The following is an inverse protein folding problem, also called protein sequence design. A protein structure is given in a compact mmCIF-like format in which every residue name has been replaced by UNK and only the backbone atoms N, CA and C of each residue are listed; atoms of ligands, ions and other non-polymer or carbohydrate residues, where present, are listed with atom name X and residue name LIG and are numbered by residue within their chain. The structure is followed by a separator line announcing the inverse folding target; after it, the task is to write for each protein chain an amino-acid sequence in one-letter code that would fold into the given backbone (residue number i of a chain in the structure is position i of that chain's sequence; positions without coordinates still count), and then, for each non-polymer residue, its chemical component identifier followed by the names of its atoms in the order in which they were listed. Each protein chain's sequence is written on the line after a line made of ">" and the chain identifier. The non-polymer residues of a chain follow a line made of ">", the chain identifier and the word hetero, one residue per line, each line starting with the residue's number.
data_IF_807451038842
#
_entry.id   IF_807451038842
#
_cell.length_a   1.000
_cell.length_b   1.000
_cell.length_c   1.000
_cell.angle_alpha   90.00
_cell.angle_beta   90.00
_cell.angle_gamma   90.00
#
_symmetry.space_group_name_H-M   'P 1'
#
loop_
_entity.id
_entity.type
_entity.pdbx_description
1 polymer ?
#
# COMPACT_ATOMS: atom_id res chain seq x y z
N UNK A 1 -28.61 -15.92 0.99
CA UNK A 1 -27.88 -14.56 0.57
C UNK A 1 -27.35 -14.48 2.08
N UNK A 2 -25.85 -14.24 1.91
CA UNK A 2 -25.26 -14.00 3.13
C UNK A 2 -24.88 -12.30 2.75
N UNK A 3 -25.22 -11.39 3.89
CA UNK A 3 -25.32 -9.90 4.02
C UNK A 3 -24.14 -9.57 5.29
N UNK A 4 -23.04 -9.83 4.73
CA UNK A 4 -21.89 -9.16 5.54
C UNK A 4 -20.62 -8.97 4.23
N UNK A 5 -20.57 -7.44 3.58
CA UNK A 5 -19.73 -6.95 3.15
C UNK A 5 -18.43 -7.34 4.11
N UNK A 6 -16.92 -7.13 3.34
CA UNK A 6 -15.37 -7.46 3.84
C UNK A 6 -15.35 -6.27 5.27
N UNK A 7 -15.67 -7.10 6.16
CA UNK A 7 -15.14 -6.42 7.25
C UNK A 7 -13.69 -6.21 7.51
N UNK A 8 -13.03 -4.84 7.72
CA UNK A 8 -11.90 -4.50 7.68
C UNK A 8 -11.12 -5.09 8.46
N UNK A 9 -9.68 -5.74 8.30
CA UNK A 9 -9.21 -6.48 9.36
C UNK A 9 -8.53 -5.75 10.95
N UNK A 10 -9.02 -6.41 11.84
CA UNK A 10 -8.43 -5.53 13.55
C UNK A 10 -6.80 -5.17 13.22
N UNK A 11 -6.00 -5.59 12.06
CA UNK A 11 -4.35 -5.26 12.02
C UNK A 11 -4.75 -3.89 10.75
N UNK A 12 -5.72 -3.92 9.72
CA UNK A 12 -5.69 -2.51 9.01
C UNK A 12 -6.63 -1.61 9.81
N UNK A 13 -6.88 -1.71 10.90
CA UNK A 13 -7.70 -0.91 11.80
C UNK A 13 -6.26 -0.13 12.36
N UNK A 14 -5.96 -0.72 13.06
CA UNK A 14 -4.49 -0.13 14.43
C UNK A 14 -4.02 0.54 13.62
N UNK A 15 -3.47 -0.39 11.62
CA UNK A 15 -2.77 0.55 11.28
C UNK A 15 -3.15 2.24 10.32
N UNK A 16 -4.53 2.48 10.39
CA UNK A 16 -5.42 3.40 10.09
C UNK A 16 -5.04 4.38 11.36
N UNK A 17 -5.59 3.94 12.81
CA UNK A 17 -5.60 4.96 13.64
C UNK A 17 -4.27 5.05 14.21
N UNK A 18 -3.42 4.68 13.88
CA UNK A 18 -1.37 4.33 14.45
C UNK A 18 -1.22 5.84 13.30
N UNK A 19 -1.06 5.39 12.04
CA UNK A 19 -1.13 6.57 10.23
C UNK A 19 -2.43 8.14 11.09
N UNK A 20 -3.58 8.00 11.30
CA UNK A 20 -4.41 8.57 11.84
C UNK A 20 -3.38 10.07 12.63
N UNK A 21 -3.41 9.00 13.84
CA UNK A 21 -2.56 9.93 14.91
C UNK A 21 -0.94 10.62 14.64
N UNK A 22 -0.42 10.13 13.67
CA UNK A 22 0.95 10.11 13.29
C UNK A 22 0.56 11.62 12.21
N UNK A 23 -0.55 11.65 11.65
CA UNK A 23 -0.46 12.34 10.38
C UNK A 23 -1.29 13.92 11.23
N UNK A 24 -2.24 13.62 12.56
CA UNK A 24 -2.09 14.56 13.40
C UNK A 24 -0.79 15.30 14.47
N UNK A 25 0.41 14.69 14.85
CA UNK A 25 1.37 14.98 14.88
C UNK A 25 2.63 15.62 14.30
N UNK A 26 2.43 14.88 12.97
CA UNK A 26 2.96 15.23 12.02
C UNK A 26 2.94 16.95 10.87
N UNK A 27 3.84 17.58 11.30
CA UNK A 27 4.13 18.95 10.28
C UNK A 27 4.16 18.46 8.70
N UNK A 28 4.20 17.50 8.65
CA UNK A 28 4.23 17.25 6.64
C UNK A 28 2.91 17.76 6.13
N UNK A 29 3.29 17.92 4.87
CA UNK A 29 1.59 18.52 4.44
C UNK A 29 0.54 17.25 4.11
N UNK A 30 1.87 16.16 4.10
CA UNK A 30 0.96 14.84 3.20
C UNK A 30 0.36 14.28 4.16
N UNK A 31 -0.69 13.01 4.01
CA UNK A 31 -1.65 12.93 4.63
C UNK A 31 -1.86 11.49 4.53
N UNK A 32 -0.69 10.03 4.72
CA UNK A 32 -1.04 8.45 4.37
C UNK A 32 -2.01 7.82 5.08
N UNK A 33 -2.47 7.19 3.82
CA UNK A 33 -3.94 6.24 4.76
C UNK A 33 -3.66 5.13 3.65
N UNK A 34 -2.72 4.86 2.84
CA UNK A 34 -2.32 3.05 2.22
C UNK A 34 -2.53 2.59 3.03
N UNK A 35 -2.36 0.98 2.50
CA UNK A 35 -2.34 -0.37 2.71
C UNK A 35 -2.88 -0.08 4.23
N UNK A 36 -4.31 0.46 4.28
CA UNK A 36 -5.30 0.23 5.68
C UNK A 36 -5.99 -0.58 5.40
N UNK A 37 -6.31 -1.23 4.04
CA UNK A 37 -7.63 -2.35 4.00
C UNK A 37 -8.98 -1.51 3.64
N UNK A 38 -8.82 -0.05 3.57
CA UNK A 38 -9.94 0.41 3.79
C UNK A 38 -11.05 0.04 2.80
N UNK A 39 -12.52 -0.48 3.09
CA UNK A 39 -13.53 -0.27 2.57
C UNK A 39 -13.95 0.57 1.59
N UNK A 40 -14.09 1.85 2.62
CA UNK A 40 -14.81 3.14 2.35
C UNK A 40 -13.76 4.14 3.36
N UNK A 41 -14.09 5.32 3.49
CA UNK A 41 -12.82 6.36 3.15
C UNK A 41 -13.30 6.52 4.79
N UNK A 42 -12.22 6.96 5.72
CA UNK A 42 -12.85 7.41 7.07
C UNK A 42 -13.50 8.80 7.36
N UNK A 43 -14.98 8.65 7.91
CA UNK A 43 -15.56 9.73 7.92
C UNK A 43 -14.32 10.89 9.16
N UNK A 44 -14.38 12.02 8.22
CA UNK A 44 -14.04 13.24 8.57
C UNK A 44 -12.46 13.11 8.79
N UNK A 45 -12.00 12.74 7.64
CA UNK A 45 -10.69 12.65 7.00
C UNK A 45 -10.66 13.95 6.28
N UNK A 46 -11.79 14.45 5.42
CA UNK A 46 -11.62 15.40 4.59
C UNK A 46 -11.61 16.91 5.46
N UNK A 47 -12.23 16.96 6.53
CA UNK A 47 -12.17 17.55 7.60
C UNK A 47 -11.07 17.91 7.72
N UNK A 48 -9.96 17.02 8.51
CA UNK A 48 -8.76 16.73 8.92
C UNK A 48 -8.00 17.47 8.01
N UNK A 49 -8.00 17.30 6.81
CA UNK A 49 -7.17 17.53 5.64
C UNK A 49 -7.40 19.13 5.42
N UNK A 50 -8.44 19.50 6.03
CA UNK A 50 -8.82 20.91 6.11
C UNK A 50 -8.21 21.66 7.06
N UNK A 51 -8.61 21.27 8.28
CA UNK A 51 -7.83 21.99 9.40
C UNK A 51 -6.00 22.04 9.36
N UNK A 52 -5.70 20.92 8.59
CA UNK A 52 -4.19 20.39 8.90
C UNK A 52 -3.60 21.17 7.78
N UNK A 53 -4.20 21.43 6.49
CA UNK A 53 -3.93 22.36 5.47
C UNK A 53 -3.26 21.57 4.91
N UNK A 54 -3.26 19.95 4.32
CA UNK A 54 -2.70 18.77 3.99
C UNK A 54 -2.89 19.37 2.40
N UNK A 55 -1.60 18.95 1.44
CA UNK A 55 -1.97 19.47 0.11
C UNK A 55 -2.02 18.12 -0.47
N UNK A 56 -1.32 17.05 0.07
CA UNK A 56 -1.42 15.41 -0.25
C UNK A 56 -1.96 14.41 0.47
N UNK A 57 -2.99 13.81 -0.29
CA UNK A 57 -3.62 12.84 0.35
C UNK A 57 -3.77 11.38 -0.47
N UNK A 58 -2.80 10.54 0.36
CA UNK A 58 -2.41 9.46 -0.11
C UNK A 58 -3.58 8.01 0.12
N UNK A 59 -4.34 7.27 -0.68
CA UNK A 59 -5.11 6.56 -0.17
C UNK A 59 -5.08 5.25 -1.20
N UNK A 60 -4.35 5.01 -1.52
CA UNK A 60 -3.45 3.86 -2.26
C UNK A 60 -3.55 2.51 -1.67
N UNK A 61 -3.48 1.60 -2.58
CA UNK A 61 -3.42 0.42 -2.08
C UNK A 61 -4.80 -0.28 -0.60
N UNK A 62 -5.62 0.41 -1.49
CA UNK A 62 -7.03 -0.05 -0.19
C UNK A 62 -8.28 -1.03 -1.01
N UNK A 63 -9.58 -1.09 -0.34
CA UNK A 63 -10.36 -1.66 -1.19
C UNK A 63 -11.46 -0.97 -1.37
N UNK A 64 -11.04 0.39 -1.73
CA UNK A 64 -11.64 1.23 -1.20
C UNK A 64 -13.18 1.48 -2.81
N UNK A 65 -14.70 0.78 -2.58
CA UNK A 65 -15.13 0.62 -3.46
C UNK A 65 -16.01 2.24 -3.96
N UNK A 66 -15.76 3.14 -3.16
CA UNK A 66 -16.42 4.00 -3.35
C UNK A 66 -15.48 5.60 -2.52
N UNK A 67 -15.71 6.54 -2.95
CA UNK A 67 -14.89 8.22 -1.97
C UNK A 67 -15.90 8.45 -1.06
N UNK A 68 -17.29 8.20 -1.32
CA UNK A 68 -18.24 8.17 -0.44
C UNK A 68 -18.16 7.89 0.80
N UNK A 69 -18.55 8.68 2.13
CA UNK A 69 -17.73 8.74 3.53
C UNK A 69 -17.10 8.87 4.05
N UNK A 70 -16.16 9.63 3.29
CA UNK A 70 -14.59 10.67 3.79
C UNK A 70 -15.41 12.39 4.19
N UNK A 71 -16.99 12.45 4.48
CA UNK A 71 -17.29 13.46 4.38
C UNK A 71 -17.63 14.69 3.53
N UNK A 72 -17.44 15.57 3.37
CA UNK A 72 -17.62 16.53 2.17
C UNK A 72 -16.26 17.00 0.96
N UNK A 73 -16.29 16.61 -0.18
CA UNK A 73 -14.94 16.52 -0.66
C UNK A 73 -14.60 18.05 -0.96
N UNK A 74 -15.92 18.99 -0.79
CA UNK A 74 -15.07 20.46 -0.84
C UNK A 74 -14.37 20.89 0.16
N UNK A 75 -14.23 20.38 1.08
CA UNK A 75 -12.99 20.64 2.23
C UNK A 75 -12.18 20.55 2.01
N UNK A 76 -11.65 19.57 0.87
CA UNK A 76 -10.13 19.37 0.56
C UNK A 76 -9.34 20.80 -0.24
N UNK A 77 -9.64 21.94 -0.02
CA UNK A 77 -9.49 23.18 -0.79
C UNK A 77 -8.44 23.60 -0.57
N UNK A 78 -7.76 22.76 -0.29
CA UNK A 78 -5.73 23.01 -0.14
C UNK A 78 -5.18 21.26 -0.96
N UNK A 79 -5.67 20.75 -1.71
CA UNK A 79 -5.23 19.59 -1.57
C UNK A 79 -4.97 19.54 -3.70
N UNK A 80 -3.50 19.61 -3.34
CA UNK A 80 -2.90 19.25 -5.21
C UNK A 80 -2.69 17.71 -5.38
N UNK A 81 -2.41 16.77 -4.55
CA UNK A 81 -2.05 15.58 -4.97
C UNK A 81 -3.27 14.62 -4.69
N UNK A 82 -3.87 13.87 -4.94
CA UNK A 82 -4.77 12.95 -4.81
C UNK A 82 -4.62 11.55 -5.20
N UNK A 83 -4.15 10.66 -4.99
CA UNK A 83 -3.53 9.05 -4.92
C UNK A 83 -4.13 8.12 -4.38
N UNK A 84 -4.97 7.38 -5.67
CA UNK A 84 -5.93 6.09 -5.35
C UNK A 84 -5.84 5.33 -5.60
N UNK A 85 -5.13 5.27 -6.46
CA UNK A 85 -4.22 4.05 -7.11
C UNK A 85 -4.21 2.83 -6.26
N UNK A 86 -4.15 1.80 -7.05
CA UNK A 86 -4.68 -0.19 -6.82
C UNK A 86 -6.07 -0.16 -5.86
N UNK A 87 -7.20 0.86 -6.14
CA UNK A 87 -8.36 0.67 -5.57
C UNK A 87 -9.19 -0.17 -6.19
N UNK A 88 -10.69 -0.26 -5.59
CA UNK A 88 -11.36 -0.86 -6.09
C UNK A 88 -13.11 -0.04 -6.45
N UNK A 89 -12.27 1.40 -7.26
CA UNK A 89 -13.67 2.44 -7.39
C UNK A 89 -14.13 2.07 -8.45
N UNK A 90 -15.35 2.12 -8.62
CA UNK A 90 -16.08 1.50 -9.92
C UNK A 90 -17.07 3.27 -10.73
N UNK A 91 -17.23 4.05 -9.73
CA UNK A 91 -16.91 5.37 -10.45
C UNK A 91 -16.51 6.07 -9.43
N UNK A 92 -16.66 7.41 -9.54
CA UNK A 92 -15.90 8.92 -8.83
C UNK A 92 -17.24 9.53 -8.49
N UNK A 93 -17.28 10.12 -7.58
CA UNK A 93 -18.17 11.42 -7.02
C UNK A 93 -18.28 12.69 -8.04
N UNK A 94 -19.74 13.01 -8.07
CA UNK A 94 -19.05 14.50 -9.23
C UNK A 94 -19.37 15.37 -8.48
N UNK A 95 -18.80 15.34 -7.06
CA UNK A 95 -18.28 16.21 -6.01
C UNK A 95 -16.81 16.04 -6.32
N UNK A 96 -16.35 15.41 -6.92
CA UNK A 96 -14.60 15.45 -7.32
C UNK A 96 -14.25 16.96 -7.93
N UNK A 97 -15.59 17.42 -9.00
CA UNK A 97 -15.55 18.44 -9.74
C UNK A 97 -15.02 20.11 -8.69
N UNK A 98 -15.40 19.60 -7.46
CA UNK A 98 -14.85 21.00 -6.46
C UNK A 98 -14.05 21.11 -5.89
N UNK A 99 -12.50 20.17 -6.40
CA UNK A 99 -10.90 20.45 -5.60
C UNK A 99 -10.42 21.64 -6.87
N UNK A 100 -10.75 22.31 -6.79
CA UNK A 100 -10.08 23.68 -7.72
C UNK A 100 -8.74 23.75 -7.35
N UNK A 101 -8.42 23.56 -6.43
CA UNK A 101 -6.11 23.45 -5.99
C UNK A 101 -5.53 21.82 -7.26
N UNK A 102 -6.51 20.96 -6.95
CA UNK A 102 -5.99 20.05 -7.42
C UNK A 102 -5.24 19.67 -8.61
N UNK A 103 -3.87 18.94 -8.29
CA UNK A 103 -2.79 19.12 -9.73
C UNK A 103 -2.58 17.93 -10.16
N UNK A 104 -3.17 16.81 -9.84
CA UNK A 104 -2.28 15.57 -9.76
C UNK A 104 -3.77 14.45 -9.14
N UNK A 105 -3.99 13.87 -9.85
CA UNK A 105 -4.96 13.10 -9.79
C UNK A 105 -4.59 11.10 -10.21
N UNK A 106 -4.55 10.40 -9.43
CA UNK A 106 -3.99 8.97 -9.48
C UNK A 106 -4.92 8.17 -9.44
N UNK A 107 -5.55 7.75 -10.13
CA UNK A 107 -6.42 6.63 -10.50
C UNK A 107 -6.11 5.17 -10.70
N UNK A 108 -4.84 5.48 -10.85
CA UNK A 108 -4.21 3.78 -11.47
C UNK A 108 -4.48 2.92 -10.98
N UNK A 109 -4.43 1.22 -12.22
CA UNK A 109 -5.32 -0.12 -11.24
C UNK A 109 -6.36 0.00 -10.56
N UNK A 110 -7.67 1.03 -11.40
CA UNK A 110 -9.03 0.68 -10.34
C UNK A 110 -9.97 -0.19 -11.64
N UNK A 111 -11.09 0.07 -11.08
CA UNK A 111 -12.34 -0.53 -11.68
C UNK A 111 -13.46 0.34 -12.54
N UNK A 112 -13.14 1.95 -12.63
CA UNK A 112 -12.89 2.74 -13.58
C UNK A 112 -13.85 2.33 -14.88
N UNK A 113 -15.50 2.34 -14.80
CA UNK A 113 -16.14 2.04 -16.65
C UNK A 113 -16.15 3.47 -17.18
N UNK A 114 -16.58 4.65 -16.32
CA UNK A 114 -16.58 5.95 -16.75
C UNK A 114 -15.94 7.43 -15.78
N UNK A 115 -15.46 7.90 -16.28
CA UNK A 115 -15.22 9.30 -15.26
C UNK A 115 -16.07 10.58 -15.37
N UNK A 116 -16.81 10.87 -14.03
CA UNK A 116 -17.48 12.05 -13.85
C UNK A 116 -17.02 13.08 -15.12
N UNK A 117 -18.02 13.66 -15.68
CA UNK A 117 -18.40 15.10 -16.65
C UNK A 117 -17.99 16.33 -15.42
N UNK A 118 -17.97 16.00 -13.97
CA UNK A 118 -17.50 16.97 -13.02
C UNK A 118 -15.31 17.11 -13.07
N UNK A 119 -14.93 15.95 -13.25
CA UNK A 119 -13.84 15.97 -13.83
C UNK A 119 -13.14 16.95 -14.46
N UNK A 120 -13.90 17.14 -15.54
CA UNK A 120 -13.71 18.69 -16.31
C UNK A 120 -13.36 19.83 -15.47
N UNK A 121 -14.10 20.08 -14.52
CA UNK A 121 -14.26 21.57 -13.62
C UNK A 121 -12.80 21.38 -12.97
N UNK A 122 -12.39 20.53 -12.88
CA UNK A 122 -10.93 20.92 -12.42
C UNK A 122 -9.79 21.50 -13.43
N UNK A 123 -9.64 22.62 -13.12
CA UNK A 123 -9.19 23.50 -13.74
C UNK A 123 -7.67 23.59 -13.31
N UNK A 124 -6.90 23.26 -12.34
CA UNK A 124 -5.65 23.39 -12.14
C UNK A 124 -5.40 21.97 -12.76
N UNK A 125 -6.05 21.02 -12.73
CA UNK A 125 -5.32 19.65 -13.01
C UNK A 125 -4.27 19.64 -14.12
N UNK A 126 -3.27 18.89 -13.63
CA UNK A 126 -1.73 19.04 -14.81
C UNK A 126 -1.80 17.53 -14.91
N UNK A 127 -1.70 16.27 -14.50
CA UNK A 127 -1.91 14.93 -14.43
C UNK A 127 -3.05 14.02 -14.10
N UNK A 128 -3.28 13.64 -15.21
CA UNK A 128 -4.62 12.73 -14.88
C UNK A 128 -4.01 11.24 -15.30
N UNK A 129 -3.57 10.17 -14.27
CA UNK A 129 -3.23 8.96 -14.45
C UNK A 129 -4.95 8.31 -14.38
N UNK A 130 -5.69 7.26 -15.14
CA UNK A 130 -6.26 6.64 -15.51
C UNK A 130 -6.06 5.57 -15.90
N UNK A 131 -4.87 4.91 -16.06
CA UNK A 131 -3.50 3.80 -16.28
C UNK A 131 -4.77 2.64 -15.44
N UNK A 132 -4.78 1.03 -16.60
CA UNK A 132 -5.52 -0.15 -16.02
C UNK A 132 -6.80 0.18 -14.85
N UNK A 133 -7.70 0.88 -16.01
CA UNK A 133 -9.36 1.04 -15.68
C UNK A 133 -10.18 -0.07 -16.60
N UNK A 134 -11.56 0.29 -17.06
CA UNK A 134 -12.48 -0.43 -17.56
C UNK A 134 -13.36 1.21 -18.35
N UNK A 135 -12.13 2.13 -18.50
CA UNK A 135 -13.25 3.34 -19.12
C UNK A 135 -13.62 2.85 -20.42
N UNK A 136 -14.78 2.68 -20.83
CA UNK A 136 -15.36 2.88 -22.23
C UNK A 136 -15.17 4.14 -23.29
N UNK A 137 -15.52 5.20 -22.64
CA UNK A 137 -15.73 6.15 -22.96
C UNK A 137 -15.17 7.90 -22.50
N UNK A 138 -14.52 8.78 -23.23
CA UNK A 138 -14.07 9.84 -22.57
C UNK A 138 -14.86 10.81 -22.93
N UNK A 139 -15.70 11.71 -22.00
CA UNK A 139 -16.65 12.56 -22.46
C UNK A 139 -16.28 13.56 -22.79
N UNK A 140 -16.76 14.54 -23.98
CA UNK A 140 -16.53 15.34 -24.62
C UNK A 140 -15.79 17.01 -23.56
N UNK A 141 -16.39 16.56 -22.88
CA UNK A 141 -16.40 17.90 -21.37
C UNK A 141 -14.62 17.77 -21.09
N UNK A 142 -13.49 16.78 -21.51
CA UNK A 142 -12.23 16.77 -20.87
C UNK A 142 -12.12 17.68 -21.50
N UNK A 143 -12.26 18.37 -22.82
CA UNK A 143 -11.31 19.12 -23.70
C UNK A 143 -11.61 20.55 -22.31
N UNK A 144 -12.58 20.79 -21.60
CA UNK A 144 -12.43 22.47 -20.58
C UNK A 144 -11.24 22.26 -19.86
N UNK A 145 -10.32 21.27 -19.71
CA UNK A 145 -9.50 21.27 -18.63
C UNK A 145 -8.30 22.25 -19.39
N UNK A 146 -7.82 23.11 -18.99
CA UNK A 146 -6.86 24.07 -19.42
C UNK A 146 -5.68 24.04 -19.09
N UNK A 147 -5.57 23.18 -17.81
CA UNK A 147 -3.98 22.57 -17.61
C UNK A 147 -3.39 21.72 -17.46
N UNK A 148 -3.75 20.79 -18.41
CA UNK A 148 -3.94 19.17 -18.06
C UNK A 148 -2.63 18.64 -19.22
N UNK A 149 -1.21 18.73 -18.67
CA UNK A 149 -0.34 18.28 -19.38
C UNK A 149 -0.44 16.58 -19.78
N UNK A 150 -0.50 15.84 -19.08
CA UNK A 150 -0.52 14.41 -18.61
C UNK A 150 -1.66 13.86 -18.55
N UNK A 151 -2.65 13.00 -19.16
CA UNK A 151 -3.45 12.17 -19.38
C UNK A 151 -2.94 10.53 -19.90
N UNK A 152 -2.63 10.22 -18.83
CA UNK A 152 -3.14 8.59 -19.27
C UNK A 152 -4.23 7.88 -18.77
N UNK A 153 -4.21 7.06 -20.41
CA UNK A 153 -5.64 6.30 -20.24
C UNK A 153 -4.97 4.95 -20.99
N UNK A 154 -4.10 4.35 -20.88
CA UNK A 154 -3.43 3.38 -21.35
C UNK A 154 -4.09 2.48 -20.57
N UNK A 155 -3.93 0.95 -21.37
CA UNK A 155 -4.92 -0.51 -20.83
C UNK A 155 -6.04 0.03 -20.13
N UNK A 156 -7.11 0.69 -20.68
CA UNK A 156 -8.55 0.83 -20.71
C UNK A 156 -8.96 0.25 -21.99
N UNK A 157 -10.47 0.22 -22.26
CA UNK A 157 -11.32 -0.28 -23.22
C UNK A 157 -12.19 1.16 -23.90
N UNK A 158 -11.36 1.98 -23.92
CA UNK A 158 -11.67 3.69 -24.92
C UNK A 158 -10.93 3.41 -26.43
N UNK A 159 -11.84 3.42 -27.31
CA UNK A 159 -12.16 3.36 -27.98
C UNK A 159 -12.24 4.33 -29.29
N UNK A 160 -12.90 5.39 -28.71
CA UNK A 160 -12.69 6.95 -30.00
C UNK A 160 -12.39 7.87 -28.26
N UNK A 161 -11.45 8.77 -29.02
CA UNK A 161 -11.45 9.83 -28.02
C UNK A 161 -12.31 11.40 -29.32
N UNK A 162 -12.55 11.84 -28.15
CA UNK A 162 -13.56 13.28 -28.62
C UNK A 162 -12.52 13.80 -28.87
N UNK A 163 -12.93 14.72 -30.02
CA UNK A 163 -12.65 16.24 -30.51
C UNK A 163 -11.91 16.86 -30.08
N UNK A 164 -12.79 17.34 -29.15
CA UNK A 164 -12.71 18.04 -27.86
C UNK A 164 -11.54 18.11 -27.23
N UNK A 165 -10.75 17.01 -26.86
CA UNK A 165 -9.34 16.98 -26.37
C UNK A 165 -8.46 17.83 -27.18
N UNK A 166 -8.77 18.17 -28.29
CA UNK A 166 -7.92 19.46 -29.37
C UNK A 166 -7.98 20.98 -28.49
N UNK A 167 -8.87 20.95 -27.53
CA UNK A 167 -9.22 22.48 -27.05
C UNK A 167 -7.98 22.70 -25.82
N UNK A 168 -7.19 21.29 -25.16
CA UNK A 168 -6.38 21.02 -24.48
C UNK A 168 -4.83 21.37 -25.19
N UNK A 169 -4.85 22.77 -24.91
CA UNK A 169 -3.75 23.53 -25.48
C UNK A 169 -2.26 23.08 -24.66
N UNK A 170 -2.36 22.86 -23.98
CA UNK A 170 -1.47 22.45 -22.87
C UNK A 170 -0.31 20.57 -22.29
N UNK A 171 -1.19 20.02 -23.78
CA UNK A 171 -1.43 18.43 -23.09
C UNK A 171 -0.17 18.21 -23.86
N UNK A 172 0.76 18.18 -23.21
CA UNK A 172 2.36 16.99 -23.29
C UNK A 172 2.18 15.85 -23.35
N UNK A 173 1.70 15.03 -22.98
CA UNK A 173 1.62 13.22 -23.37
C UNK A 173 0.29 12.80 -22.54
N UNK A 174 -0.09 12.42 -23.84
CA UNK A 174 -1.27 11.15 -23.97
C UNK A 174 -1.17 10.09 -24.14
N UNK A 175 -1.07 9.27 -23.44
CA UNK A 175 -1.01 7.95 -23.43
C UNK A 175 -1.84 6.56 -23.66
N UNK A 176 -2.26 6.29 -24.61
CA UNK A 176 -3.06 5.71 -25.16
C UNK A 176 -3.03 4.28 -25.63
N UNK A 177 -3.64 2.79 -25.50
CA UNK A 177 -3.97 1.81 -25.99
C UNK A 177 -3.94 1.83 -27.71
N UNK A 178 -2.90 1.67 -28.52
CA UNK A 178 -2.86 1.37 -29.96
C UNK A 178 -4.00 0.47 -30.36
N UNK A 179 -3.87 -0.55 -29.67
CA UNK A 179 -4.67 -2.23 -29.92
C UNK A 179 -6.18 -2.21 -30.05
N UNK A 180 -6.72 -1.08 -29.24
CA UNK A 180 -8.20 -0.71 -29.00
C UNK A 180 -8.45 0.57 -29.49
N UNK A 181 -7.96 1.23 -30.32
CA UNK A 181 -8.06 2.71 -30.39
C UNK A 181 -8.64 2.37 -32.36
N UNK A 182 -10.04 3.02 -32.17
CA UNK A 182 -10.25 3.18 -33.85
C UNK A 182 -10.39 4.51 -34.44
N UNK A 183 -10.61 5.34 -33.12
CA UNK A 183 -10.35 6.90 -33.47
C UNK A 183 -9.75 7.55 -32.56
N UNK A 184 -8.61 8.46 -32.68
CA UNK A 184 -7.70 8.26 -34.15
C UNK A 184 -7.43 6.67 -34.56
N UNK A 185 -6.90 6.68 -35.82
CA UNK A 185 -5.79 5.74 -36.41
C UNK A 185 -5.16 5.11 -35.95
N UNK A 186 -4.95 3.94 -35.53
CA UNK A 186 -3.61 3.26 -35.11
C UNK A 186 -2.28 3.61 -35.77
N UNK A 187 -2.03 3.98 -37.07
CA UNK A 187 -1.23 4.85 -37.00
C UNK A 187 -0.78 6.27 -36.56
N UNK A 188 -1.74 6.62 -36.58
CA UNK A 188 -1.11 7.94 -36.12
C UNK A 188 -1.21 7.62 -34.54
N UNK A 189 -1.29 6.84 -33.78
CA UNK A 189 -1.19 6.58 -32.56
C UNK A 189 -0.02 6.53 -31.77
N UNK A 190 0.44 5.77 -33.11
CA UNK A 190 2.27 5.19 -33.02
C UNK A 190 3.42 6.24 -33.14
N UNK A 191 3.00 7.32 -34.04
CA UNK A 191 3.36 8.70 -33.83
C UNK A 191 3.84 9.83 -32.77
N UNK A 192 2.87 8.97 -31.77
CA UNK A 192 3.18 10.10 -30.80
C UNK A 192 1.66 10.83 -30.24
N UNK A 193 2.08 11.79 -28.96
CA UNK A 193 0.99 12.63 -28.64
C UNK A 193 0.88 13.66 -29.57
N UNK A 194 1.81 13.97 -30.01
CA UNK A 194 1.87 15.55 -31.04
C UNK A 194 0.50 15.34 -32.25
N UNK A 195 0.86 13.65 -32.91
CA UNK A 195 0.05 13.66 -34.32
C UNK A 195 -1.32 13.10 -33.76
N UNK A 196 -1.58 12.88 -32.65
CA UNK A 196 -2.81 12.52 -32.12
C UNK A 196 -3.32 13.71 -31.95
N UNK A 197 -2.59 14.86 -31.48
CA UNK A 197 -3.49 15.89 -31.84
C UNK A 197 -3.81 16.90 -32.19
N UNK A 198 -2.19 16.92 -33.36
CA UNK A 198 -2.95 17.19 -34.58
C UNK A 198 -4.38 16.94 -35.38
N UNK A 199 -4.78 15.46 -35.51
CA UNK A 199 -5.72 14.65 -35.97
C UNK A 199 -6.69 15.29 -35.03
N UNK A 200 -6.84 15.03 -34.52
CA UNK A 200 -8.04 15.94 -33.17
C UNK A 200 -8.55 17.22 -33.23
N UNK A 201 -7.25 17.82 -33.82
CA UNK A 201 -7.70 19.32 -33.99
C UNK A 201 -8.08 19.48 -35.75
N UNK A 202 -7.13 18.91 -36.58
CA UNK A 202 -7.98 18.74 -38.12
C UNK A 202 -9.20 18.19 -38.19
N UNK A 203 -9.56 17.42 -37.03
CA UNK A 203 -11.11 16.93 -37.37
C UNK A 203 -12.40 17.74 -36.46
N UNK A 204 -11.50 18.81 -35.42
CA UNK A 204 -12.58 19.72 -35.34
C UNK A 204 -12.69 21.07 -35.83
N UNK A 205 -11.53 21.36 -36.78
CA UNK A 205 -11.04 22.54 -37.68
C UNK A 205 -10.38 23.59 -36.72
N UNK A 206 -9.67 23.48 -35.53
CA UNK A 206 -8.99 24.06 -34.95
C UNK A 206 -7.65 23.99 -35.41
N UNK A 207 -6.66 24.96 -35.38
CA UNK A 207 -5.55 24.93 -35.26
C UNK A 207 -4.21 24.39 -34.37
N UNK A 208 -3.32 23.46 -34.84
CA UNK A 208 -3.12 22.92 -33.49
C UNK A 208 -1.77 23.70 -33.31
N UNK A 209 -2.00 23.90 -31.82
CA UNK A 209 -0.47 24.67 -31.06
C UNK A 209 0.32 23.74 -30.36
N UNK A 210 1.38 23.84 -30.26
CA UNK A 210 2.24 22.53 -29.26
C UNK A 210 2.24 23.35 -27.89
N UNK A 211 2.50 22.36 -26.74
CA UNK A 211 2.37 22.92 -25.41
C UNK A 211 3.33 24.17 -25.03
N UNK A 212 4.06 24.04 -25.70
CA UNK A 212 5.49 25.29 -25.18
C UNK A 212 4.80 26.58 -25.45
N UNK A 213 4.23 27.06 -26.46
CA UNK A 213 3.42 28.33 -26.45
C UNK A 213 2.36 29.02 -26.05
N UNK A 214 1.70 27.84 -25.03
CA UNK A 214 0.65 28.24 -24.06
C UNK A 214 1.38 28.65 -22.71
N UNK A 215 1.63 29.66 -21.99
CA UNK A 215 2.17 29.88 -20.90
C UNK A 215 0.47 29.57 -20.14
N UNK A 216 0.75 29.08 -18.84
CA UNK A 216 -0.93 28.45 -18.22
C UNK A 216 -0.42 30.42 -17.58
N UNK A 217 -2.53 30.60 -17.43
CA UNK A 217 -2.96 31.42 -16.88
C UNK A 217 -2.69 31.30 -14.81
N UNK A 218 -1.50 31.62 -14.37
CA UNK A 218 -1.40 31.27 -12.89
C UNK A 218 -2.51 31.78 -12.26
N UNK A 219 -3.89 30.94 -11.79
CA UNK A 219 -4.81 31.19 -11.09
C UNK A 219 -4.84 31.77 -9.79
N UNK A 220 -3.76 33.42 -9.90
CA UNK A 220 -3.52 33.87 -8.70
C UNK A 220 -5.00 34.41 -8.22
N UNK A 221 -5.97 33.94 -7.47
CA UNK A 221 -6.72 34.24 -6.79
C UNK A 221 -6.81 35.68 -6.06
N UNK A 222 -6.96 37.23 -6.86
CA UNK A 222 -7.52 38.30 -6.23
C UNK A 222 -6.80 39.20 -6.85
N UNK A 223 -7.03 39.78 -7.80
CA UNK A 223 -7.59 41.09 -7.71
C UNK A 223 -7.78 41.95 -9.57
N UNK A 224 -8.86 42.68 -9.39
CA UNK A 224 -9.29 43.13 -10.79
C UNK A 224 -8.72 44.26 -11.37
N UNK A 225 -8.15 44.01 -12.56
CA UNK A 225 -8.10 45.52 -13.36
C UNK A 225 -7.73 45.46 -14.59
N UNK A 226 -7.51 46.10 -16.04
CA UNK A 226 -7.41 46.41 -17.19
C UNK A 226 -5.92 46.69 -17.51
N UNK A 227 -5.59 46.20 -18.59
CA UNK A 227 -4.69 46.61 -19.76
C UNK A 227 -3.54 46.79 -19.97
N UNK A 228 -2.96 46.37 -20.93
CA UNK A 228 -1.94 46.61 -21.94
C UNK A 228 -0.20 45.65 -21.51
N UNK A 229 0.27 44.98 -22.14
CA UNK A 229 2.03 44.88 -22.59
C UNK A 229 3.12 45.61 -22.83
N UNK A 230 4.29 45.82 -23.08
CA UNK A 230 5.31 44.41 -23.05
C UNK A 230 6.75 45.24 -22.21
N UNK A 231 6.67 43.99 -21.38
CA UNK A 231 8.14 43.37 -20.87
C UNK A 231 8.53 41.87 -20.58
N UNK A 232 8.97 40.97 -21.90
CA UNK A 232 8.99 39.86 -22.04
C UNK A 232 10.27 39.07 -21.69
N UNK A 233 11.63 39.90 -21.47
CA UNK A 233 12.26 38.97 -21.06
C UNK A 233 13.43 38.53 -19.63
N UNK A 234 12.53 38.99 -18.89
CA UNK A 234 13.36 38.78 -17.34
C UNK A 234 12.18 37.05 -16.84
N UNK A 235 10.96 37.74 -17.00
CA UNK A 235 9.66 36.48 -16.57
C UNK A 235 9.89 35.35 -17.74
N UNK A 236 10.42 34.89 -18.62
CA UNK A 236 11.07 33.86 -19.57
C UNK A 236 12.05 33.09 -18.92
N UNK A 237 13.14 33.37 -17.91
CA UNK A 237 13.99 32.58 -17.24
C UNK A 237 13.39 32.24 -15.84
N UNK A 238 12.45 33.14 -15.20
CA UNK A 238 11.96 32.75 -13.96
C UNK A 238 11.14 31.72 -13.67
N UNK A 239 10.35 31.40 -15.12
CA UNK A 239 9.44 30.67 -15.34
C UNK A 239 10.17 29.22 -15.90
N UNK A 240 11.01 29.47 -16.91
CA UNK A 240 12.13 28.05 -17.05
C UNK A 240 12.54 27.28 -15.85
N UNK A 241 13.50 28.37 -14.92
CA UNK A 241 13.63 28.09 -13.50
C UNK A 241 12.69 27.28 -12.71
N UNK A 242 11.23 27.87 -12.49
CA UNK A 242 10.37 27.21 -12.09
C UNK A 242 9.79 26.34 -12.75
N UNK A 243 9.67 25.89 -13.91
CA UNK A 243 9.07 24.47 -14.25
C UNK A 243 10.07 23.50 -14.00
N UNK A 244 11.90 23.58 -14.26
CA UNK A 244 12.75 22.80 -14.01
C UNK A 244 12.76 22.55 -12.43
N UNK A 245 12.51 23.27 -11.60
CA UNK A 245 12.14 23.62 -9.75
C UNK A 245 11.22 22.36 -9.94
N UNK A 246 9.99 22.61 -10.06
CA UNK A 246 8.71 21.49 -10.47
C UNK A 246 9.64 20.36 -10.73
N UNK A 247 9.92 20.09 -12.24
CA UNK A 247 9.85 18.54 -12.10
C UNK A 247 11.39 18.12 -11.72
N UNK A 248 12.42 18.91 -11.19
CA UNK A 248 13.26 18.54 -9.90
C UNK A 248 12.42 18.00 -8.66
N UNK A 249 11.68 18.70 -8.21
CA UNK A 249 10.49 18.76 -6.89
C UNK A 249 9.97 17.17 -7.31
N UNK A 250 9.36 16.77 -8.28
CA UNK A 250 8.34 15.62 -8.71
C UNK A 250 9.66 14.53 -8.83
N UNK A 251 11.06 14.59 -9.75
CA UNK A 251 11.88 13.77 -9.24
C UNK A 251 12.48 13.47 -8.44
N UNK A 252 12.91 14.52 -7.08
CA UNK A 252 13.09 14.17 -5.99
C UNK A 252 11.68 13.69 -5.13
N UNK A 253 10.79 14.06 -5.75
CA UNK A 253 9.49 12.95 -4.65
C UNK A 253 9.67 11.88 -5.24
N UNK A 254 9.69 11.35 -6.34
CA UNK A 254 10.00 9.85 -6.92
C UNK A 254 10.93 9.03 -6.24
N UNK A 255 12.37 10.05 -6.15
CA UNK A 255 13.19 9.38 -5.45
C UNK A 255 13.33 9.54 -4.25
N UNK A 256 12.22 10.00 -2.88
CA UNK A 256 12.10 9.94 -1.84
C UNK A 256 10.98 8.86 -1.30
N UNK A 257 10.26 8.88 -2.50
CA UNK A 257 9.30 7.77 -2.43
C UNK A 257 10.03 6.62 -2.41
N UNK A 258 10.78 5.74 -3.56
CA UNK A 258 11.41 5.10 -3.68
C UNK A 258 12.26 5.10 -2.44
N UNK A 259 12.58 6.05 -1.91
CA UNK A 259 13.84 5.80 -0.92
C UNK A 259 13.34 5.24 0.43
N UNK A 260 12.13 5.75 0.36
CA UNK A 260 11.26 5.27 1.49
C UNK A 260 10.88 3.98 1.77
N UNK A 261 10.44 3.23 -0.16
CA UNK A 261 10.08 1.85 0.07
C UNK A 261 11.46 1.09 0.06
N UNK A 262 12.59 1.57 -0.04
CA UNK A 262 13.45 0.61 -0.21
C UNK A 262 13.90 0.76 1.45
N UNK A 263 13.77 1.55 2.55
CA UNK A 263 13.97 1.65 3.81
C UNK A 263 12.89 0.76 4.43
N UNK A 264 12.13 1.03 4.15
CA UNK A 264 10.82 0.16 4.49
C UNK A 264 10.87 -1.70 3.96
N UNK A 265 11.28 -1.64 3.23
CA UNK A 265 11.90 -3.59 3.02
C UNK A 265 13.09 -3.70 3.78
N UNK A 266 14.33 -2.68 3.76
CA UNK A 266 15.52 -2.76 4.87
C UNK A 266 15.17 -3.24 6.20
N UNK A 267 14.23 -2.60 6.86
CA UNK A 267 13.73 -2.67 8.32
C UNK A 267 13.25 -4.00 7.93
N UNK A 268 11.98 -4.33 7.31
CA UNK A 268 11.36 -5.26 7.16
C UNK A 268 11.98 -6.79 6.75
N UNK A 269 13.19 -6.41 6.27
CA UNK A 269 14.39 -7.94 6.13
C UNK A 269 14.95 -7.83 7.64
N UNK A 270 15.20 -7.19 8.09
CA UNK A 270 15.77 -7.13 9.47
C UNK A 270 14.60 -7.32 10.43
N UNK A 271 13.39 -7.05 10.31
CA UNK A 271 12.57 -7.68 11.60
C UNK A 271 12.57 -8.83 11.23
N UNK A 272 12.53 -9.67 9.94
CA UNK A 272 12.40 -11.04 9.47
C UNK A 272 13.53 -12.03 9.48
N UNK A 273 14.58 -11.51 9.83
CA UNK A 273 15.83 -11.97 10.24
C UNK A 273 16.22 -12.15 11.87
N UNK A 274 15.83 -11.19 12.62
CA UNK A 274 15.55 -11.20 13.96
C UNK A 274 14.68 -11.87 14.35
N UNK A 275 13.57 -12.25 13.35
CA UNK A 275 12.63 -13.33 14.10
C UNK A 275 12.99 -14.28 13.74
N UNK A 276 13.81 -14.85 12.35
CA UNK A 276 14.84 -16.36 11.92
C UNK A 276 15.72 -16.88 13.36
N UNK A 277 16.14 -15.55 13.75
CA UNK A 277 17.51 -15.87 14.31
C UNK A 277 16.95 -16.34 16.08
N UNK A 278 15.88 -15.73 16.12
CA UNK A 278 14.68 -15.91 17.70
C UNK A 278 14.73 -17.37 17.49
N UNK A 279 13.90 -17.97 15.96
CA UNK A 279 13.26 -19.01 15.84
C UNK A 279 14.46 -20.00 16.13
N UNK A 280 15.43 -19.46 15.44
CA UNK A 280 16.67 -20.69 15.98
C UNK A 280 17.34 -21.20 17.03
N UNK A 281 17.02 -20.00 17.64
CA UNK A 281 17.78 -19.45 19.05
C UNK A 281 16.46 -20.86 20.01
N UNK A 282 15.46 -20.67 19.40
CA UNK A 282 14.23 -21.28 20.77
C UNK A 282 14.60 -23.00 20.24
N UNK A 283 14.95 -22.97 19.20
CA UNK A 283 14.92 -24.24 18.58
C UNK A 283 16.40 -25.16 19.22
N UNK A 284 17.11 -24.30 19.09
CA UNK A 284 18.14 -24.61 19.84
C UNK A 284 18.37 -25.16 21.27
N UNK A 285 17.68 -24.27 21.95
CA UNK A 285 17.50 -24.07 23.31
C UNK A 285 16.47 -25.38 23.96
N UNK A 286 15.39 -25.48 22.70
CA UNK A 286 14.31 -26.70 23.14
C UNK A 286 15.33 -27.76 22.45
N UNK A 287 16.10 -27.64 22.01
CA UNK A 287 16.99 -29.18 21.97
C UNK A 287 17.66 -29.58 23.10
N UNK A 288 18.74 -28.56 23.49
CA UNK A 288 19.52 -28.46 24.69
C UNK A 288 18.82 -29.11 25.81
N UNK A 289 17.48 -28.47 25.66
CA UNK A 289 16.45 -29.01 27.08
C UNK A 289 15.65 -30.02 27.05
N UNK A 290 15.57 -30.46 25.39
CA UNK A 290 15.47 -32.25 25.52
C UNK A 290 16.45 -33.11 25.40
N UNK A 291 17.96 -32.72 25.61
CA UNK A 291 19.47 -33.64 25.86
C UNK A 291 19.26 -33.55 26.84
N UNK A 292 18.93 -32.77 27.90
CA UNK A 292 19.39 -32.45 29.37
C UNK A 292 18.21 -33.48 30.06
N UNK A 293 17.03 -33.25 29.46
CA UNK A 293 15.96 -34.36 30.30
C UNK A 293 16.04 -35.91 29.92
N UNK A 294 16.60 -36.10 28.48
CA UNK A 294 17.26 -37.86 28.23
C UNK A 294 18.06 -38.14 28.93
N UNK A 295 19.15 -37.56 29.09
CA UNK A 295 20.30 -37.39 30.15
C UNK A 295 20.06 -38.14 31.54
N UNK A 296 19.08 -36.90 31.79
CA UNK A 296 18.36 -37.18 33.19
C UNK A 296 17.96 -38.80 33.14
N UNK A 297 16.74 -38.60 32.57
CA UNK A 297 15.92 -39.73 32.73
C UNK A 297 16.97 -41.10 32.44
N UNK A 298 18.06 -41.08 31.46
CA UNK A 298 19.08 -42.27 31.43
C UNK A 298 20.11 -42.61 32.78
N UNK A 299 19.89 -41.32 33.23
CA UNK A 299 20.44 -41.67 34.83
C UNK A 299 19.71 -41.58 35.98
N UNK A 300 18.46 -41.64 35.98
CA UNK A 300 17.53 -42.16 36.81
C UNK A 300 17.14 -43.25 36.46
N UNK A 301 16.95 -43.70 35.10
CA UNK A 301 16.90 -45.42 35.06
C UNK A 301 18.20 -46.07 35.41
N UNK A 302 19.12 -45.98 35.68
CA UNK A 302 20.68 -46.34 35.73
C UNK A 302 20.63 -46.58 37.26
N UNK A 303 20.32 -45.38 38.28
CA UNK A 303 20.25 -45.56 39.70
C UNK A 303 18.65 -46.13 40.06
N UNK A 304 17.74 -46.55 39.41
CA UNK A 304 17.07 -47.41 39.85
C UNK A 304 17.43 -48.92 39.32
N UNK A 305 18.19 -49.11 38.02
CA UNK A 305 18.77 -50.25 38.08
C UNK A 305 19.44 -50.32 39.43
N UNK A 306 21.02 -49.68 39.84
CA UNK A 306 21.20 -50.48 40.84
C UNK A 306 20.77 -50.49 41.58
N UNK A 307 19.58 -49.66 42.48
CA UNK A 307 18.44 -49.93 43.59
C UNK A 307 18.17 -51.09 43.35
N UNK A 308 17.39 -51.54 42.30
CA UNK A 308 16.91 -52.82 42.12
C UNK A 308 17.63 -54.26 42.66
N UNK A 309 18.92 -53.99 41.67
CA UNK A 309 20.03 -54.97 42.14
C UNK A 309 20.55 -54.79 43.77
N UNK A 310 20.80 -53.72 43.96
CA UNK A 310 20.53 -53.53 45.77
C UNK A 310 19.33 -54.98 46.92
N UNK A 311 18.08 -54.63 46.04
CA UNK A 311 17.63 -55.17 46.77
C UNK A 311 17.37 -56.40 46.66
N UNK A 312 18.01 -56.86 45.53
CA UNK A 312 17.87 -58.05 45.54
C UNK A 312 19.06 -58.67 45.59
N UNK A 313 20.51 -58.36 45.99
CA UNK A 313 21.34 -59.04 46.61
C UNK A 313 20.64 -59.08 48.18
N UNK A 314 20.34 -58.03 48.65
CA UNK A 314 19.62 -58.18 50.46
C UNK A 314 18.52 -59.09 50.19
N UNK A 315 18.04 -59.22 49.70
CA UNK A 315 16.27 -60.03 49.81
C UNK A 315 17.60 -61.87 49.56
N UNK A 316 18.10 -61.89 48.73
CA UNK A 316 18.84 -63.27 48.68
C UNK A 316 19.84 -63.31 49.95
N UNK A 317 20.53 -62.02 50.48
CA UNK A 317 21.43 -62.10 51.87
C UNK A 317 20.61 -62.92 52.67
N UNK A 318 18.94 -62.17 52.68
CA UNK A 318 18.65 -62.84 53.73
C UNK A 318 17.95 -64.15 53.75
N UNK A 319 17.64 -64.41 52.34
CA UNK A 319 16.65 -66.15 51.82
C UNK A 319 17.98 -67.24 52.47
N UNK A 320 19.26 -66.47 52.40
CA UNK A 320 20.25 -67.47 52.55
C UNK A 320 20.48 -67.50 54.15
N UNK A 321 20.50 -66.58 54.91
CA UNK A 321 20.26 -66.36 56.38
C UNK A 321 19.16 -67.14 57.16
N UNK A 322 17.89 -66.59 56.75
CA UNK A 322 16.43 -67.57 56.53
C UNK A 322 16.84 -69.25 56.66
N UNK A 323 17.81 -70.04 55.76
CA UNK A 323 17.72 -71.29 54.85
C UNK A 323 18.65 -71.94 56.44
N UNK A 324 19.76 -70.86 56.72
CA UNK A 324 21.18 -71.44 57.03
C UNK A 324 20.73 -71.36 58.98
N UNK A 325 19.51 -70.39 59.29
CA UNK A 325 18.91 -70.44 60.44
C UNK A 325 17.81 -71.79 60.42
N UNK A 326 17.47 -72.28 59.55
CA UNK A 326 16.44 -73.32 59.00
C UNK A 326 17.10 -74.45 59.04
N UNK A 327 18.11 -75.26 58.21
CA UNK A 327 19.19 -75.84 58.53
C UNK A 327 19.91 -75.96 60.17
N UNK A 328 20.06 -75.06 60.14
CA UNK A 328 20.22 -74.83 62.51
C UNK A 328 19.48 -75.66 62.65
N UNK A 329 18.15 -75.17 62.93
CA UNK A 329 17.31 -75.67 63.80
C UNK A 329 17.08 -77.26 63.18
N UNK A 330 17.17 -77.75 62.30
CA UNK A 330 16.87 -78.76 61.76
C UNK A 330 18.21 -79.85 62.53
N UNK A 331 19.03 -78.84 62.40
CA UNK A 331 20.43 -79.84 62.64
C UNK A 331 20.02 -79.92 64.90
N UNK A 332 19.94 -79.03 64.96
CA UNK A 332 19.65 -79.15 66.52
C UNK A 332 18.37 -79.89 67.36
N UNK A 333 17.30 -79.98 66.79
CA UNK A 333 16.37 -81.07 66.16
C UNK A 333 16.87 -82.58 66.20
N UNK A 334 17.74 -82.66 65.18
CA UNK A 334 18.22 -83.97 64.82
C UNK A 334 18.97 -84.58 66.12
N UNK A 335 19.81 -83.57 66.75
CA UNK A 335 20.60 -84.00 67.80
C UNK A 335 19.91 -84.04 69.33
N UNK A 336 18.53 -83.44 69.32
CA UNK A 336 17.88 -83.34 70.45
C UNK A 336 16.88 -84.93 70.31
N UNK A 337 16.62 -85.91 69.05
CA UNK A 337 15.92 -86.97 68.70
C UNK A 337 17.04 -87.83 69.14
N UNK A 338 18.20 -87.39 68.62
CA UNK A 338 19.42 -88.48 68.93
C UNK A 338 19.84 -89.13 70.18
N UNK A 339 19.59 -87.60 71.59
CA UNK A 339 19.80 -87.61 72.76
C UNK A 339 18.39 -87.95 73.62
N UNK A 340 17.46 -88.49 73.18
CA UNK A 340 16.61 -89.14 73.41
C UNK A 340 16.11 -90.55 73.58
N UNK A 341 16.65 -91.03 72.89
CA UNK A 341 16.88 -92.66 72.15
C UNK A 341 17.68 -93.17 73.46
#
# INVERSE_FOLDING_TARGET
>A
MPLFGPKQSKEGKRRMEHKMTLAKSSPEPSYDLSDCELTEVPSGIYALCKVLQKEVLLLHSNLLSSLKGGGILKDLCALRVLDLHQNRLSSLPDDIGELATLQVLNLENNKLTSLPEAVSRLQALQTLNCRENRLTDVHSAIGNMKSLRTLDLSRNRVSVLPKQLCRIKTLESLLVDVKQMVYPPAELCEGGTAEIMKALCAASGEEYTPPSHHLLPVLDAGTRSEVTPPQTDKHLLIQQEYDKSLQESFLNYEKLKEQKRREHLELEAQLQAGHQEQMVMFSQASQARQNVITVMAQEQDKMDGELTDLQNRKEQEKQRLVQSLQSGMEFIFARHCLRTF
#
